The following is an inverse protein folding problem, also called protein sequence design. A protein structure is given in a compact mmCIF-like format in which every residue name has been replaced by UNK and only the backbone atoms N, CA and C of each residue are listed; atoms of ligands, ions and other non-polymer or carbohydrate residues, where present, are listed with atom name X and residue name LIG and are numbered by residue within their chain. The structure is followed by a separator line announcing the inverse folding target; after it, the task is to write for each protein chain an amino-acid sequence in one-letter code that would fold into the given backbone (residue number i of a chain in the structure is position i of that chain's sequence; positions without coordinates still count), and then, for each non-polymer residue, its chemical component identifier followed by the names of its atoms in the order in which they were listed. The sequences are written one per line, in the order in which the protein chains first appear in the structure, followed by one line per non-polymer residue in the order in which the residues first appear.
data_IF_576384962117
#
_entry.id   IF_576384962117
#
_cell.length_a   1.000
_cell.length_b   1.000
_cell.length_c   1.000
_cell.angle_alpha   90.00
_cell.angle_beta   90.00
_cell.angle_gamma   90.00
#
_symmetry.space_group_name_H-M   'P 1'
#
loop_
_entity.id
_entity.type
_entity.pdbx_description
1 polymer ?
#
# COMPACT_ATOMS: atom_id res chain seq x y z
N UNK A 1 -2.97 12.29 -4.99
CA UNK A 1 -2.35 11.73 -4.21
C UNK A 1 -1.19 12.09 -3.81
N UNK A 2 -0.52 12.71 -2.86
CA UNK A 2 0.97 12.81 -2.83
C UNK A 2 1.86 12.43 -1.32
N UNK A 3 2.43 11.58 -1.93
CA UNK A 3 3.37 10.80 -1.26
C UNK A 3 4.39 12.27 -0.91
N UNK A 4 4.71 12.78 0.12
CA UNK A 4 5.54 13.80 0.32
C UNK A 4 6.28 13.06 1.18
N UNK A 5 7.69 13.38 0.70
CA UNK A 5 8.99 12.91 1.51
C UNK A 5 9.89 14.06 2.13
N UNK A 6 9.97 14.69 3.56
CA UNK A 6 10.91 15.45 4.31
C UNK A 6 11.48 14.83 5.25
N UNK A 7 12.83 15.24 5.63
CA UNK A 7 13.49 14.44 6.80
C UNK A 7 13.39 13.77 7.43
N UNK A 8 13.40 12.50 6.27
CA UNK A 8 13.13 11.25 7.57
C UNK A 8 11.33 10.61 8.00
N UNK A 9 9.78 11.57 7.53
CA UNK A 9 8.96 11.76 8.28
C UNK A 9 8.40 11.85 6.19
N UNK A 10 7.56 10.62 6.41
CA UNK A 10 6.77 10.53 5.47
C UNK A 10 5.35 10.94 5.55
N UNK A 11 4.95 11.75 4.88
CA UNK A 11 3.61 12.27 4.76
C UNK A 11 2.69 11.51 3.76
N UNK A 12 1.44 10.57 4.21
CA UNK A 12 0.40 10.44 3.08
C UNK A 12 -0.53 10.97 3.30
N UNK A 13 -1.26 11.71 2.15
CA UNK A 13 -2.47 12.30 2.15
C UNK A 13 -3.35 11.39 1.56
N UNK A 14 -4.22 10.44 2.24
CA UNK A 14 -5.22 9.36 1.44
C UNK A 14 -6.64 10.08 1.01
N UNK A 15 -6.59 10.16 -0.15
CA UNK A 15 -7.99 10.19 -0.86
C UNK A 15 -9.13 9.23 -0.44
N UNK A 16 -8.29 7.83 -0.28
CA UNK A 16 -9.29 6.81 0.17
C UNK A 16 -9.85 6.90 1.94
N UNK A 17 -9.63 8.29 1.86
CA UNK A 17 -10.39 7.89 3.59
C UNK A 17 -10.13 9.57 3.38
N UNK A 18 -9.83 10.85 3.10
CA UNK A 18 -9.90 11.65 3.42
C UNK A 18 -8.71 12.27 4.17
N UNK A 19 -7.62 11.97 4.94
CA UNK A 19 -6.96 11.82 6.08
C UNK A 19 -5.63 11.89 5.61
N UNK A 20 -4.85 13.16 6.22
CA UNK A 20 -3.39 12.97 6.46
C UNK A 20 -3.04 11.92 7.72
N UNK A 21 -1.63 11.12 7.13
CA UNK A 21 -1.01 10.15 7.67
C UNK A 21 0.27 10.30 8.26
N UNK A 22 0.65 10.71 8.94
CA UNK A 22 1.70 11.12 9.36
C UNK A 22 2.51 9.97 9.72
N UNK A 23 3.85 9.75 9.00
CA UNK A 23 4.70 8.01 9.26
C UNK A 23 6.07 8.74 9.42
N UNK A 24 6.52 8.48 10.57
CA UNK A 24 7.78 8.91 11.03
C UNK A 24 8.88 7.62 10.74
N UNK A 25 10.01 7.88 9.57
CA UNK A 25 10.42 7.47 8.98
C UNK A 25 12.03 7.07 9.49
N UNK A 26 12.50 5.87 9.80
CA UNK A 26 13.36 4.90 10.31
C UNK A 26 12.74 3.74 10.75
N UNK A 27 11.52 3.59 11.19
CA UNK A 27 10.97 2.52 11.71
C UNK A 27 9.64 2.31 11.49
N UNK A 28 9.23 2.48 10.41
CA UNK A 28 7.65 2.23 9.69
C UNK A 28 6.56 2.42 11.09
N UNK A 29 7.00 3.69 11.64
CA UNK A 29 5.57 3.71 12.68
C UNK A 29 4.87 4.52 12.37
N UNK A 30 3.29 4.37 12.58
CA UNK A 30 2.48 5.61 12.25
C UNK A 30 1.81 5.98 14.00
N UNK A 31 2.30 7.30 13.55
CA UNK A 31 1.82 7.98 15.17
C UNK A 31 0.78 8.87 14.12
N UNK A 32 -0.87 9.14 15.08
CA UNK A 32 -1.59 9.99 15.07
C UNK A 32 -1.75 10.57 16.38
N UNK A 33 -1.96 11.88 16.18
CA UNK A 33 -2.33 13.01 17.25
C UNK A 33 -1.20 12.39 18.46
N UNK A 34 0.39 12.19 18.39
CA UNK A 34 1.19 11.34 19.40
C UNK A 34 1.32 10.38 19.83
N UNK A 35 0.28 9.35 19.48
CA UNK A 35 -0.01 8.02 19.56
C UNK A 35 0.24 7.34 18.47
N UNK A 36 1.13 6.22 19.02
CA UNK A 36 1.12 5.20 18.03
C UNK A 36 -0.12 4.30 17.91
N UNK A 37 -0.32 3.78 16.55
CA UNK A 37 -0.94 3.37 16.14
C UNK A 37 -0.91 1.91 15.20
N UNK A 38 0.07 1.99 14.59
CA UNK A 38 0.61 1.08 13.99
C UNK A 38 2.10 1.15 13.98
N UNK A 39 3.04 -0.43 13.71
CA UNK A 39 4.12 -0.50 13.33
C UNK A 39 4.36 -1.57 12.23
N UNK A 40 4.91 -1.17 11.17
CA UNK A 40 5.47 -1.82 9.98
C UNK A 40 6.87 -2.16 10.05
N UNK A 41 6.76 -3.74 10.01
CA UNK A 41 8.12 -4.82 10.58
C UNK A 41 8.05 -5.47 9.16
N UNK A 42 9.16 -5.13 8.64
CA UNK A 42 9.73 -6.12 7.51
C UNK A 42 10.23 -7.73 8.57
N UNK A 43 9.58 -8.50 7.41
CA UNK A 43 10.29 -10.60 7.56
C UNK A 43 10.30 -10.92 6.44
N UNK A 44 11.60 -12.02 6.65
CA UNK A 44 11.47 -12.90 5.68
C UNK A 44 10.59 -13.06 4.30
N UNK A 45 9.40 -13.49 4.90
CA UNK A 45 7.94 -13.75 3.84
C UNK A 45 7.36 -12.64 3.61
N UNK A 46 7.43 -11.28 4.23
CA UNK A 46 6.68 -10.08 3.90
C UNK A 46 6.76 -9.02 4.71
N UNK A 47 5.68 -8.58 4.97
CA UNK A 47 5.71 -6.99 5.54
C UNK A 47 4.61 -7.21 6.66
N UNK A 48 4.58 -6.88 8.34
CA UNK A 48 3.53 -6.94 8.82
C UNK A 48 3.14 -5.41 9.36
N UNK A 49 1.99 -5.26 9.61
CA UNK A 49 1.54 -4.31 10.21
C UNK A 49 1.10 -4.29 11.42
N UNK A 50 2.01 -4.38 12.70
CA UNK A 50 1.89 -4.27 14.07
C UNK A 50 0.67 -3.02 14.93
N UNK A 51 -0.11 -3.47 15.63
CA UNK A 51 -0.44 -2.40 16.72
C UNK A 51 0.47 -1.98 18.12
N UNK A 52 0.10 -1.42 18.19
CA UNK A 52 1.32 -0.43 19.49
C UNK A 52 1.26 -1.66 20.81
N UNK A 53 0.84 -2.89 20.84
CA UNK A 53 0.92 -3.84 22.27
C UNK A 53 2.14 -5.00 21.28
N UNK A 54 2.05 -4.60 19.80
CA UNK A 54 3.11 -5.62 19.29
C UNK A 54 2.12 -6.86 18.39
N UNK A 55 0.95 -6.71 18.52
CA UNK A 55 -0.09 -7.70 18.21
C UNK A 55 0.00 -7.71 16.49
N UNK A 56 -0.68 -8.70 15.47
CA UNK A 56 -0.23 -8.61 13.79
C UNK A 56 -1.51 -7.96 13.75
N UNK A 57 -2.03 -6.77 13.25
CA UNK A 57 -2.90 -6.29 12.53
C UNK A 57 -3.18 -6.93 11.17
N UNK A 58 -1.82 -6.95 10.04
CA UNK A 58 -2.22 -7.36 8.60
C UNK A 58 -1.01 -8.00 8.50
N UNK A 59 -0.72 -9.05 7.50
CA UNK A 59 0.35 -9.44 6.99
C UNK A 59 0.45 -9.35 5.51
N UNK A 60 1.10 -8.38 4.97
CA UNK A 60 1.32 -8.49 3.18
C UNK A 60 2.41 -9.32 2.70
N UNK A 61 1.91 -10.56 2.01
CA UNK A 61 3.41 -11.30 1.25
C UNK A 61 2.82 -10.82 -0.13
N UNK A 62 4.34 -9.99 -0.51
CA UNK A 62 4.48 -9.34 -1.79
C UNK A 62 5.50 -10.48 -2.34
N UNK A 63 5.19 -10.80 -3.76
CA UNK A 63 6.18 -11.25 -4.75
C UNK A 63 5.78 -10.80 -6.32
N UNK A 64 6.79 -11.55 -7.36
CA UNK A 64 6.58 -10.98 -8.72
C UNK A 64 5.10 -10.92 -9.20
N UNK A 65 4.25 -11.74 -9.11
CA UNK A 65 2.91 -12.07 -9.63
C UNK A 65 1.77 -11.76 -8.90
N UNK A 66 1.83 -11.50 -7.40
CA UNK A 66 0.94 -11.56 -6.51
C UNK A 66 0.86 -10.65 -5.02
N UNK A 67 0.31 -10.01 -4.46
CA UNK A 67 -0.16 -9.66 -3.13
C UNK A 67 -1.26 -10.80 -2.53
N UNK A 68 -0.77 -11.15 -1.21
CA UNK A 68 -1.06 -11.99 -0.40
C UNK A 68 -1.86 -10.95 0.83
N UNK A 69 -3.07 -10.71 1.72
CA UNK A 69 -3.24 -10.09 2.71
C UNK A 69 -3.66 -11.02 3.39
N UNK A 70 -2.91 -11.02 4.91
CA UNK A 70 -3.32 -11.92 5.90
C UNK A 70 -4.27 -11.15 7.31
N UNK A 71 -5.08 -11.38 7.24
CA UNK A 71 -5.58 -11.01 8.64
C UNK A 71 -6.19 -12.48 9.71
N UNK A 72 -5.86 -12.18 10.77
CA UNK A 72 -6.16 -13.51 11.50
C UNK A 72 -6.18 -14.98 10.57
N UNK A 73 -7.04 -15.56 10.50
CA UNK A 73 -7.12 -16.71 9.86
C UNK A 73 -7.90 -16.22 8.78
N UNK A 74 -8.16 -14.94 8.00
CA UNK A 74 -8.48 -14.84 6.57
C UNK A 74 -7.42 -14.23 5.68
N UNK A 75 -7.16 -14.98 4.42
CA UNK A 75 -6.13 -15.25 3.28
C UNK A 75 -7.34 -14.63 2.24
N UNK A 76 -6.55 -13.36 1.61
CA UNK A 76 -7.05 -12.35 0.50
C UNK A 76 -6.03 -12.07 -0.31
N UNK A 77 -6.26 -13.15 -1.60
CA UNK A 77 -5.05 -12.90 -2.82
C UNK A 77 -5.32 -12.17 -4.15
N UNK A 78 -4.39 -10.96 -4.03
CA UNK A 78 -4.58 -10.52 -5.21
C UNK A 78 -3.50 -10.61 -6.01
N UNK A 79 -4.09 -11.13 -7.55
CA UNK A 79 -3.27 -11.46 -8.80
C UNK A 79 -2.69 -9.99 -9.10
N UNK A 80 -1.31 -9.75 -9.63
CA UNK A 80 -0.94 -8.92 -10.51
C UNK A 80 -0.88 -9.44 -12.11
N UNK A 81 -1.11 -8.85 -12.97
CA UNK A 81 -0.86 -9.34 -14.73
C UNK A 81 -0.41 -7.85 -14.57
N UNK A 82 0.81 -7.62 -15.26
CA UNK A 82 1.58 -6.69 -15.97
C UNK A 82 0.93 -7.00 -17.25
N UNK A 83 0.32 -6.06 -18.02
CA UNK A 83 -0.56 -5.68 -19.21
C UNK A 83 0.34 -5.23 -19.63
N UNK A 84 1.15 -5.31 -20.88
CA UNK A 84 2.32 -3.76 -21.96
C UNK A 84 2.96 -3.49 -20.59
N UNK A 85 3.92 -3.12 -20.93
CA UNK A 85 5.02 -2.21 -20.51
C UNK A 85 4.88 -1.16 -19.54
N UNK A 86 3.66 -0.54 -19.10
CA UNK A 86 3.01 0.77 -18.14
C UNK A 86 1.66 0.16 -17.62
N UNK A 87 1.34 -0.90 -18.20
CA UNK A 87 0.22 -0.94 -16.52
C UNK A 87 -0.09 -2.45 -16.16
N UNK A 88 0.22 -2.20 -14.71
CA UNK A 88 -0.17 -3.46 -13.39
C UNK A 88 -1.79 -3.78 -13.60
N UNK A 89 -2.19 -4.59 -13.79
CA UNK A 89 -3.67 -4.66 -13.32
C UNK A 89 -3.88 -5.38 -12.25
N UNK A 90 -4.74 -5.28 -11.23
CA UNK A 90 -5.07 -6.19 -9.78
C UNK A 90 -6.19 -6.58 -9.70
N UNK A 91 -6.33 -8.31 -9.78
CA UNK A 91 -7.97 -8.79 -9.59
C UNK A 91 -7.57 -9.67 -8.16
N UNK A 92 -8.77 -9.36 -7.71
CA UNK A 92 -9.10 -10.59 -6.73
C UNK A 92 -9.92 -11.84 -7.34
N UNK A 93 -9.32 -12.97 -7.61
CA UNK A 93 -10.03 -14.26 -8.60
C UNK A 93 -9.66 -13.60 -9.94
N UNK A 94 -11.43 -13.87 -10.46
CA UNK A 94 -11.74 -13.15 -11.76
C UNK A 94 -11.99 -11.72 -11.68
N UNK A 95 -12.38 -10.91 -10.49
CA UNK A 95 -13.02 -10.07 -10.93
C UNK A 95 -11.99 -9.20 -11.00
N UNK A 96 -12.05 -7.69 -11.39
CA UNK A 96 -11.24 -6.55 -11.55
C UNK A 96 -11.12 -5.51 -10.62
N UNK A 97 -10.33 -5.36 -9.94
CA UNK A 97 -10.22 -4.49 -8.72
C UNK A 97 -9.53 -3.09 -9.15
N UNK A 98 -8.61 -3.26 -10.15
CA UNK A 98 -8.26 -1.71 -10.39
C UNK A 98 -6.85 -1.93 -11.53
N UNK A 99 -6.66 -0.94 -11.32
CA UNK A 99 -5.06 -0.77 -12.24
C UNK A 99 -4.55 0.38 -11.76
N UNK A 100 -2.77 0.08 -11.39
CA UNK A 100 -1.74 1.03 -11.63
C UNK A 100 -1.11 1.40 -12.89
N UNK A 101 -0.80 2.50 -13.73
CA UNK A 101 -0.68 3.18 -15.09
C UNK A 101 0.77 3.76 -14.68
N UNK A 102 1.75 3.52 -15.01
CA UNK A 102 2.40 5.19 -15.73
C UNK A 102 2.08 6.23 -15.92
N UNK A 103 2.51 7.65 -15.54
CA UNK A 103 2.33 8.48 -15.39
C UNK A 103 3.32 9.60 -16.17
N UNK A 104 3.46 10.75 -16.46
CA UNK A 104 4.96 11.26 -17.01
C UNK A 104 5.81 11.35 -15.14
N UNK A 105 5.39 11.84 -14.52
CA UNK A 105 5.91 11.60 -13.05
C UNK A 105 5.60 10.66 -12.36
N UNK A 106 5.19 9.38 -12.34
CA UNK A 106 5.38 8.16 -11.57
C UNK A 106 4.10 7.54 -11.84
N UNK A 107 3.76 7.01 -11.10
CA UNK A 107 2.01 6.11 -11.42
C UNK A 107 0.97 6.58 -11.31
N UNK A 108 0.17 5.99 -11.83
CA UNK A 108 -1.36 6.02 -11.12
C UNK A 108 -1.98 5.64 -10.67
N UNK A 109 -3.01 5.24 -9.76
CA UNK A 109 -3.95 4.28 -9.24
C UNK A 109 -5.20 4.81 -9.81
N UNK A 110 -5.91 3.43 -10.11
CA UNK A 110 -7.44 3.72 -10.79
C UNK A 110 -7.88 2.38 -9.81
N UNK A 111 -9.16 2.44 -10.12
CA UNK A 111 -10.57 1.52 -9.34
C UNK A 111 -10.69 0.77 -10.61
N UNK A 112 -11.58 0.03 -10.63
CA UNK A 112 -12.32 -0.77 -11.67
C UNK A 112 -13.11 0.03 -12.17
N UNK A 113 -13.86 1.12 -12.07
CA UNK A 113 -14.79 1.88 -12.59
C UNK A 113 -14.02 2.71 -13.14
N UNK A 114 -12.71 2.93 -13.28
CA UNK A 114 -11.69 4.02 -14.12
C UNK A 114 -11.72 5.28 -13.15
N UNK A 115 -11.89 5.55 -11.67
CA UNK A 115 -11.87 7.16 -11.11
C UNK A 115 -10.46 6.25 -10.17
N UNK A 116 -9.98 7.95 -10.57
CA UNK A 116 -8.35 7.90 -10.01
C UNK A 116 -8.51 7.86 -8.06
N UNK A 117 -7.90 7.00 -7.73
CA UNK A 117 -7.63 6.79 -6.12
C UNK A 117 -6.17 7.77 -6.15
N UNK A 118 -5.69 7.59 -6.64
CA UNK A 118 -3.89 8.28 -6.23
C UNK A 118 -3.04 8.30 -7.24
N UNK A 119 -1.99 8.98 -6.97
CA UNK A 119 -0.72 9.28 -7.82
C UNK A 119 0.13 8.71 -6.92
N UNK A 120 1.70 8.37 -7.48
CA UNK A 120 2.95 8.29 -6.66
C UNK A 120 4.12 8.95 -7.50
N UNK A 121 4.71 9.25 -7.04
CA UNK A 121 6.05 10.14 -7.60
C UNK A 121 7.11 8.89 -8.08
N UNK A 122 6.64 7.71 -7.41
CA UNK A 122 7.03 6.66 -7.98
C UNK A 122 6.85 5.69 -9.77
N UNK A 123 7.53 5.22 -9.93
CA UNK A 123 7.05 4.54 -11.19
C UNK A 123 5.95 3.29 -10.82
N UNK A 124 5.33 2.67 -11.39
CA UNK A 124 4.55 1.21 -10.73
C UNK A 124 5.47 0.21 -10.71
N UNK A 125 4.58 -0.34 -9.54
CA UNK A 125 4.99 -1.32 -8.87
C UNK A 125 4.21 -2.01 -8.61
N UNK A 126 4.53 -3.50 -8.13
CA UNK A 126 3.59 -4.25 -7.34
C UNK A 126 2.98 -4.29 -6.28
N UNK A 127 4.24 -3.07 -5.28
CA UNK A 127 3.59 -2.75 -4.26
C UNK A 127 3.08 -2.05 -3.93
N UNK A 128 2.44 -0.94 -4.73
CA UNK A 128 0.93 -0.01 -4.83
C UNK A 128 -0.03 -0.67 -4.89
N UNK A 129 -0.35 -2.26 -5.17
CA UNK A 129 -1.54 -2.82 -5.50
C UNK A 129 -1.43 -3.18 -3.95
N UNK A 130 -1.28 -2.78 -3.15
CA UNK A 130 -1.85 -2.59 -1.34
C UNK A 130 -2.44 -1.98 -1.69
N UNK A 131 -2.27 -0.83 -2.29
CA UNK A 131 -3.32 0.59 -2.22
C UNK A 131 -5.32 -0.26 -2.69
N UNK A 132 -5.23 -0.82 -3.54
CA UNK A 132 -6.24 -1.65 -4.22
C UNK A 132 -6.86 -2.96 -3.54
N UNK A 133 -6.28 -3.18 -1.92
CA UNK A 133 -6.77 -4.12 -1.41
C UNK A 133 -7.66 -3.39 -0.32
N UNK A 134 -9.08 -3.91 -0.62
CA UNK A 134 -10.38 -3.23 -0.09
C UNK A 134 -10.52 -3.21 1.40
N UNK A 135 -9.88 -4.54 2.04
CA UNK A 135 -10.16 -5.30 3.22
C UNK A 135 -9.16 -4.64 4.12
N UNK A 136 -7.89 -3.80 4.02
CA UNK A 136 -7.20 -2.69 4.84
C UNK A 136 -7.89 -1.82 5.11
N UNK A 137 -7.55 -1.13 5.90
CA UNK A 137 -8.46 0.50 6.25
C UNK A 137 -7.60 1.36 5.60
N UNK A 138 -8.26 2.24 4.91
CA UNK A 138 -7.52 3.30 4.14
C UNK A 138 -5.93 3.71 4.47
N UNK A 139 -6.20 4.41 5.97
CA UNK A 139 -4.79 4.66 6.26
C UNK A 139 -3.65 3.72 6.57
N UNK A 140 -4.18 2.17 6.61
CA UNK A 140 -2.93 1.41 7.04
C UNK A 140 -2.60 0.61 5.89
N UNK A 141 -3.50 1.02 4.75
CA UNK A 141 -2.94 0.54 2.88
C UNK A 141 -2.18 1.51 3.10
N UNK A 142 -2.16 2.86 2.82
CA UNK A 142 -1.31 3.61 2.72
C UNK A 142 0.07 3.70 3.31
N UNK A 143 -0.31 3.05 4.70
CA UNK A 143 1.17 3.52 5.75
C UNK A 143 2.49 1.88 4.93
N UNK A 144 1.65 0.58 4.64
CA UNK A 144 1.63 -0.33 4.33
C UNK A 144 3.00 0.12 2.70
N UNK A 145 2.04 0.17 1.80
CA UNK A 145 2.27 1.08 0.52
C UNK A 145 3.72 1.53 0.62
N UNK A 146 4.02 2.87 1.70
CA UNK A 146 4.90 3.32 1.21
C UNK A 146 6.15 3.01 2.05
N UNK A 147 6.04 1.86 2.76
CA UNK A 147 7.48 1.12 3.60
C UNK A 147 7.31 0.19 2.27
N UNK A 148 6.54 -0.12 1.59
CA UNK A 148 6.96 -1.38 0.62
C UNK A 148 7.67 -0.32 -0.22
N UNK A 149 7.49 0.82 -1.12
CA UNK A 149 8.20 1.48 -2.10
C UNK A 149 9.52 1.68 -1.86
N UNK A 150 9.84 1.86 -0.29
CA UNK A 150 10.74 2.49 0.33
C UNK A 150 12.30 1.09 0.03
N UNK A 151 11.39 0.18 -0.24
CA UNK A 151 12.28 -0.99 0.06
C UNK A 151 13.04 -1.62 -1.63
N UNK A 152 12.27 -0.61 -2.61
CA UNK A 152 12.62 -0.94 -4.28
C UNK A 152 13.96 -0.15 -3.91
#
# INVERSE_FOLDING_TARGET
MAVVWRNGVATITSRLGGRKVTIAGKAGRYTRNGRLLAVVRNYRDGVRLKNATGATLWRARISRTQVQILRGETEIRYVFRPYGDDRILVRQGTLLVGSVRAVENGAELVNAGGVRLGTSSSRPGNDMAVLLCAEIPPDLRAILTAVLIRRR
#
